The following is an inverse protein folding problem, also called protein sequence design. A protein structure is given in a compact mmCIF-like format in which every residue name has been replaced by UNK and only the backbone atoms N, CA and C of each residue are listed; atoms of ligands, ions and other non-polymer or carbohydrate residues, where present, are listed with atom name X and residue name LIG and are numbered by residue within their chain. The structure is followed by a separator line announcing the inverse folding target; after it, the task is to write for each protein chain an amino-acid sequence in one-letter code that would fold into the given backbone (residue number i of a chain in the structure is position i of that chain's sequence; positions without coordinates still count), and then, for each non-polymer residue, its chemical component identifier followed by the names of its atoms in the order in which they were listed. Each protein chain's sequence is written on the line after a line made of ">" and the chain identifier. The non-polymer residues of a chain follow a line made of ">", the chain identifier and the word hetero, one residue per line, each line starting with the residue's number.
data_IF_967171162474
#
_entry.id   IF_967171162474
#
_cell.length_a   1.000
_cell.length_b   1.000
_cell.length_c   1.000
_cell.angle_alpha   90.00
_cell.angle_beta   90.00
_cell.angle_gamma   90.00
#
_symmetry.space_group_name_H-M   'P 1'
#
loop_
_entity.id
_entity.type
_entity.pdbx_description
1 polymer ?
#
# COMPACT_ATOMS: atom_id res chain seq x y z
N UNK A 1 -19.81 -18.29 1.96
CA UNK A 1 -18.41 -18.58 2.62
C UNK A 1 -17.14 -18.34 2.56
N UNK A 2 -16.56 -16.67 2.49
CA UNK A 2 -15.26 -17.08 2.53
C UNK A 2 -13.89 -17.91 3.14
N UNK A 3 -13.36 -18.27 1.97
CA UNK A 3 -12.36 -19.84 3.18
C UNK A 3 -11.64 -18.57 3.20
N UNK A 4 -11.41 -18.20 4.56
CA UNK A 4 -10.62 -17.05 4.77
C UNK A 4 -8.88 -17.03 4.86
N UNK A 5 -8.39 -16.13 5.33
CA UNK A 5 -6.90 -15.83 4.46
C UNK A 5 -6.54 -15.80 3.61
N UNK A 6 -6.52 -14.54 3.04
CA UNK A 6 -5.06 -14.19 1.96
C UNK A 6 -4.22 -15.16 2.46
N UNK A 7 -3.75 -15.86 1.47
CA UNK A 7 -2.86 -16.60 1.92
C UNK A 7 -1.76 -15.37 1.65
N UNK A 8 -0.59 -15.82 2.27
CA UNK A 8 0.26 -14.28 2.50
C UNK A 8 0.92 -14.66 1.46
N UNK A 9 1.33 -12.99 0.99
CA UNK A 9 1.95 -12.59 -0.15
C UNK A 9 3.03 -13.54 -0.89
N UNK A 10 3.31 -14.68 -0.23
CA UNK A 10 4.17 -15.92 -0.40
C UNK A 10 3.72 -17.31 -1.09
N UNK A 11 2.51 -16.79 -0.50
CA UNK A 11 1.41 -18.34 -1.48
C UNK A 11 1.01 -18.13 -2.96
N UNK A 12 0.91 -16.49 -3.38
CA UNK A 12 0.13 -16.08 -4.30
C UNK A 12 1.61 -15.69 -5.44
N UNK A 13 2.85 -15.48 -4.66
CA UNK A 13 3.58 -14.61 -5.39
C UNK A 13 4.99 -15.26 -5.21
N UNK A 14 5.05 -16.29 -4.62
CA UNK A 14 6.07 -17.73 -4.60
C UNK A 14 7.10 -17.03 -3.30
N UNK A 15 8.24 -17.64 -3.16
CA UNK A 15 8.61 -18.10 -1.76
C UNK A 15 9.59 -17.24 -1.04
N UNK A 16 9.56 -15.95 -2.51
CA UNK A 16 10.57 -14.54 -1.97
C UNK A 16 9.96 -13.39 -1.06
N UNK A 17 8.58 -13.73 -1.25
CA UNK A 17 7.80 -12.52 -0.40
C UNK A 17 6.87 -13.22 0.95
N UNK A 18 6.44 -12.44 1.49
CA UNK A 18 5.55 -12.31 2.77
C UNK A 18 6.60 -13.17 4.25
N UNK A 19 7.97 -12.23 4.07
CA UNK A 19 8.64 -11.90 4.53
C UNK A 19 9.18 -10.85 5.61
N UNK A 20 8.02 -9.67 5.72
CA UNK A 20 8.59 -9.17 6.56
C UNK A 20 8.48 -8.62 7.53
N UNK A 21 7.48 -9.26 8.17
CA UNK A 21 7.78 -10.36 9.89
C UNK A 21 8.94 -10.49 10.44
N UNK A 22 9.70 -11.34 9.85
CA UNK A 22 11.22 -12.28 9.62
C UNK A 22 12.39 -10.97 9.82
N UNK A 23 12.45 -10.29 8.36
CA UNK A 23 12.94 -9.81 8.35
C UNK A 23 13.05 -8.21 9.07
N UNK A 24 11.85 -8.09 9.97
CA UNK A 24 11.86 -6.85 11.26
C UNK A 24 12.70 -7.51 12.12
N UNK A 25 12.45 -8.98 12.84
CA UNK A 25 12.73 -9.54 13.79
C UNK A 25 14.10 -10.04 13.56
N UNK A 26 15.18 -10.06 12.33
CA UNK A 26 15.76 -10.38 11.82
C UNK A 26 17.34 -8.70 12.29
N UNK A 27 16.64 -7.90 11.86
CA UNK A 27 16.63 -6.48 12.09
C UNK A 27 16.91 -5.85 13.35
N UNK A 28 16.49 -6.78 14.37
CA UNK A 28 16.56 -6.67 15.70
C UNK A 28 15.30 -5.78 16.53
N UNK A 29 14.14 -5.55 15.89
CA UNK A 29 13.08 -5.30 16.36
C UNK A 29 12.32 -6.65 16.32
N UNK A 30 10.58 -6.55 16.79
CA UNK A 30 9.45 -7.09 16.90
C UNK A 30 8.27 -6.21 16.46
N UNK A 31 7.16 -6.98 15.75
CA UNK A 31 6.27 -6.03 15.48
C UNK A 31 5.35 -5.08 16.09
N UNK A 32 5.35 -5.35 17.85
CA UNK A 32 4.36 -4.82 18.22
C UNK A 32 5.32 -3.32 18.74
N UNK A 33 6.52 -2.73 18.28
CA UNK A 33 7.54 -1.70 18.39
C UNK A 33 7.32 -0.98 16.93
N UNK A 34 6.40 -1.56 16.42
CA UNK A 34 6.22 -0.22 14.90
C UNK A 34 4.49 0.52 15.58
N UNK A 35 5.65 2.11 15.11
CA UNK A 35 4.36 2.73 15.70
C UNK A 35 3.57 3.24 14.45
N UNK A 36 4.04 3.23 13.49
CA UNK A 36 3.44 3.96 12.20
C UNK A 36 3.79 2.67 10.94
N UNK A 37 2.56 2.72 9.96
CA UNK A 37 2.62 1.81 8.54
C UNK A 37 2.18 2.81 7.72
N UNK A 38 2.89 3.08 7.01
CA UNK A 38 2.72 3.88 5.79
C UNK A 38 2.44 3.06 4.29
N UNK A 39 1.19 3.26 4.35
CA UNK A 39 0.89 2.74 2.85
C UNK A 39 0.72 3.60 1.60
N UNK A 40 1.18 2.96 0.57
CA UNK A 40 1.46 3.87 -0.86
C UNK A 40 0.35 3.35 -1.32
N UNK A 41 -0.55 2.48 -1.38
CA UNK A 41 -1.50 1.94 -1.87
C UNK A 41 -2.13 0.16 -1.20
N UNK A 42 -3.61 0.35 -1.31
CA UNK A 42 -4.09 -0.62 -1.05
C UNK A 42 -4.35 -1.87 -2.20
N UNK A 43 -3.53 -2.19 -2.99
CA UNK A 43 -3.41 -3.09 -3.40
C UNK A 43 -2.96 -4.38 -2.46
N UNK A 44 -3.70 -5.84 -2.36
CA UNK A 44 -3.52 -6.99 -1.53
C UNK A 44 -1.94 -6.82 -1.39
N UNK A 45 -1.00 -7.24 -2.35
CA UNK A 45 0.48 -7.46 -2.35
C UNK A 45 1.01 -6.28 -1.68
N UNK A 46 0.47 -4.95 -1.26
CA UNK A 46 0.75 -4.43 -0.57
C UNK A 46 0.51 -4.21 1.22
N UNK A 47 -0.61 -5.08 0.99
CA UNK A 47 -1.32 -4.26 2.72
C UNK A 47 -1.30 -5.35 3.05
N UNK A 48 -1.76 -7.01 2.46
CA UNK A 48 -2.11 -8.45 3.07
C UNK A 48 -0.90 -8.69 4.62
N UNK A 49 0.00 -8.17 4.44
CA UNK A 49 1.05 -8.21 5.74
C UNK A 49 0.55 -7.44 7.07
N UNK A 50 -0.32 -6.63 6.58
CA UNK A 50 -1.12 -6.10 7.93
C UNK A 50 -1.72 -7.20 9.08
N UNK A 51 -2.06 -8.21 8.34
CA UNK A 51 -3.16 -9.09 9.23
C UNK A 51 -1.99 -10.48 8.94
N UNK A 52 -2.58 -11.42 10.30
CA UNK A 52 -2.38 -12.94 10.23
C UNK A 52 -4.04 -13.66 11.05
N UNK A 53 -4.25 -14.40 10.04
CA UNK A 53 -5.10 -15.27 10.93
C UNK A 53 -6.51 -14.28 11.77
N UNK A 54 -6.39 -13.21 10.84
CA UNK A 54 -7.73 -12.07 11.33
C UNK A 54 -6.93 -11.16 12.27
N UNK A 55 -6.11 -11.26 12.77
CA UNK A 55 -5.38 -10.51 13.63
C UNK A 55 -4.09 -9.46 13.50
N UNK A 56 -4.39 -8.32 13.93
CA UNK A 56 -2.99 -7.39 13.64
C UNK A 56 -1.91 -7.86 13.76
N UNK A 57 -1.38 -8.10 12.87
CA UNK A 57 0.39 -8.43 12.55
C UNK A 57 0.74 -7.57 13.56
N UNK A 58 0.64 -5.67 13.76
CA UNK A 58 1.18 -4.89 14.24
C UNK A 58 0.27 -3.85 14.82
N UNK A 59 -0.07 -4.31 16.61
CA UNK A 59 -1.12 -4.57 17.43
C UNK A 59 -0.89 -2.87 18.03
N UNK A 60 -0.01 -2.33 17.59
CA UNK A 60 0.57 -0.81 17.92
C UNK A 60 0.30 0.14 17.13
N UNK A 61 0.73 -0.17 15.95
CA UNK A 61 1.13 1.01 14.82
C UNK A 61 -0.35 1.38 14.42
N UNK A 62 -0.12 3.01 14.16
CA UNK A 62 -1.16 3.49 13.47
C UNK A 62 -0.75 3.31 12.06
N UNK A 63 -1.70 2.72 11.07
CA UNK A 63 -1.91 2.69 9.73
C UNK A 63 -2.23 3.64 9.05
N UNK A 64 -1.34 4.77 7.95
CA UNK A 64 -1.98 5.73 7.23
C UNK A 64 -1.93 5.24 6.06
N UNK A 65 -3.07 5.52 4.95
CA UNK A 65 -2.87 5.72 3.68
C UNK A 65 -3.70 7.28 3.35
N UNK A 66 -3.59 7.42 1.70
CA UNK A 66 -4.96 8.95 1.43
C UNK A 66 -5.59 8.70 1.39
N UNK A 67 -6.74 9.88 1.73
CA UNK A 67 -8.09 9.47 1.65
C UNK A 67 -8.94 8.84 0.79
N UNK A 68 -8.34 9.07 -0.54
CA UNK A 68 -8.76 8.03 -1.75
C UNK A 68 -8.79 6.90 -1.93
N UNK A 69 -7.26 6.65 -1.32
CA UNK A 69 -7.27 5.13 -1.26
C UNK A 69 -8.12 4.54 -0.30
N UNK A 70 -8.52 4.97 0.48
CA UNK A 70 -9.53 4.64 1.64
C UNK A 70 -11.04 4.85 1.48
N UNK A 71 -10.94 5.76 0.87
CA UNK A 71 -13.03 6.00 0.51
C UNK A 71 -12.84 4.89 -0.81
N UNK A 72 -12.13 4.42 -1.64
CA UNK A 72 -12.19 3.60 -3.00
C UNK A 72 -12.09 2.04 -2.40
N UNK A 73 -11.13 1.54 -1.55
CA UNK A 73 -10.99 0.30 -1.14
C UNK A 73 -11.51 -0.03 -0.37
N UNK A 74 -12.45 0.72 0.81
CA UNK A 74 -13.09 0.23 1.75
C UNK A 74 -14.41 0.75 1.49
N UNK A 75 -14.79 0.72 0.79
CA UNK A 75 -16.10 1.22 -0.20
C UNK A 75 -16.75 -0.13 -0.21
N UNK A 76 -17.91 -0.41 0.30
CA UNK A 76 -18.85 -1.71 0.43
C UNK A 76 -19.34 -1.58 -1.11
N UNK A 77 -20.44 -0.01 -1.17
CA UNK A 77 -20.65 -0.04 -2.55
C UNK A 77 -19.34 -0.43 -4.01
N UNK A 78 -18.91 0.21 -3.77
CA UNK A 78 -17.78 0.27 -4.94
C UNK A 78 -17.12 -1.48 -4.76
N UNK A 79 -16.92 -2.29 -3.84
CA UNK A 79 -16.62 -3.45 -4.11
C UNK A 79 -18.21 -3.82 -5.26
N UNK A 80 -19.42 -3.67 -4.31
CA UNK A 80 -20.98 -4.40 -4.84
C UNK A 80 -20.50 -4.07 -6.84
N UNK A 81 -20.51 -2.89 -6.71
CA UNK A 81 -20.28 -2.73 -8.34
C UNK A 81 -18.94 -3.15 -9.10
N UNK A 82 -18.11 -3.53 -8.12
CA UNK A 82 -16.81 -3.76 -9.24
C UNK A 82 -17.19 -5.04 -9.88
N UNK A 83 -16.14 -5.14 -10.90
CA UNK A 83 -16.46 -6.14 -11.78
C UNK A 83 -16.05 -7.16 -11.34
N UNK A 84 -16.06 -8.59 -11.26
CA UNK A 84 -15.82 -10.06 -10.99
C UNK A 84 -14.72 -10.15 -10.75
N UNK A 85 -13.62 -9.61 -11.68
CA UNK A 85 -11.69 -9.95 -11.53
C UNK A 85 -11.46 -8.54 -10.79
N UNK A 86 -12.07 -7.75 -10.11
CA UNK A 86 -11.83 -6.78 -9.42
C UNK A 86 -11.81 -6.84 -7.95
N UNK A 87 -13.06 -7.39 -7.59
CA UNK A 87 -13.80 -8.13 -6.49
C UNK A 87 -12.59 -8.33 -5.69
N UNK A 88 -11.58 -9.36 -5.66
CA UNK A 88 -10.62 -10.01 -4.88
C UNK A 88 -9.71 -8.54 -4.28
N UNK A 89 -9.48 -7.82 -4.98
CA UNK A 89 -8.49 -6.20 -4.53
C UNK A 89 -9.68 -6.09 -3.49
N UNK A 90 -10.75 -5.25 -3.92
CA UNK A 90 -11.41 -4.75 -2.52
C UNK A 90 -11.34 -5.96 -1.38
N UNK A 91 -11.62 -7.08 -1.51
CA UNK A 91 -11.74 -7.97 -0.41
C UNK A 91 -10.73 -7.80 0.46
N UNK A 92 -9.32 -8.18 -0.66
CA UNK A 92 -8.26 -8.18 0.05
C UNK A 92 -7.56 -6.84 0.79
N UNK A 93 -8.04 -5.78 0.47
CA UNK A 93 -8.18 -4.91 0.72
C UNK A 93 -8.62 -4.53 2.18
N UNK A 94 -9.78 -4.84 2.23
CA UNK A 94 -11.03 -4.88 3.03
C UNK A 94 -10.67 -5.70 4.47
N UNK A 95 -10.34 -6.51 4.09
CA UNK A 95 -9.53 -8.01 5.01
C UNK A 95 -8.30 -7.46 6.02
N UNK A 96 -7.41 -7.01 4.90
CA UNK A 96 -6.19 -6.40 5.86
C UNK A 96 -6.30 -5.11 6.64
N UNK A 97 -7.41 -3.96 6.20
CA UNK A 97 -7.32 -2.74 6.88
C UNK A 97 -8.48 -3.21 7.96
N UNK A 98 -9.33 -3.74 8.00
CA UNK A 98 -10.74 -4.13 9.07
C UNK A 98 -9.82 -3.64 10.44
N UNK A 99 -9.18 -4.53 10.99
CA UNK A 99 -8.67 -4.80 11.98
C UNK A 99 -8.78 -3.31 12.71
N UNK A 100 -7.47 -2.58 12.17
CA UNK A 100 -7.01 -1.55 12.22
C UNK A 100 -7.94 -0.57 11.99
N UNK A 101 -9.08 -0.78 11.25
CA UNK A 101 -10.04 0.21 11.34
C UNK A 101 -11.09 0.60 12.38
N UNK A 102 -11.30 -0.85 12.69
CA UNK A 102 -11.85 -1.12 13.91
C UNK A 102 -11.83 -0.76 15.36
N UNK A 103 -10.49 -1.08 15.80
CA UNK A 103 -9.64 -0.66 16.42
C UNK A 103 -9.09 1.24 16.48
N UNK A 104 -9.65 1.80 15.87
CA UNK A 104 -9.44 3.30 15.27
C UNK A 104 -7.59 4.15 15.05
N UNK A 105 -7.35 2.94 14.49
CA UNK A 105 -5.76 2.80 14.79
C UNK A 105 -5.51 3.16 12.33
N UNK A 106 -6.36 3.23 11.96
CA UNK A 106 -6.40 4.03 10.54
C UNK A 106 -6.44 5.58 10.45
N UNK A 107 -5.75 6.25 9.84
CA UNK A 107 -5.89 7.69 9.88
C UNK A 107 -5.29 7.94 8.43
N UNK A 108 -6.11 8.85 7.73
CA UNK A 108 -6.32 8.76 6.42
C UNK A 108 -5.29 10.18 5.91
N UNK A 109 -4.39 10.08 4.88
CA UNK A 109 -3.47 11.46 4.56
C UNK A 109 -4.33 12.29 3.87
N UNK A 110 -4.49 13.52 3.89
CA UNK A 110 -5.35 14.55 2.90
C UNK A 110 -4.60 15.11 1.87
N UNK A 111 -3.66 15.54 2.28
CA UNK A 111 -2.48 16.23 1.47
C UNK A 111 -1.07 15.68 1.35
N UNK A 112 -0.26 16.51 0.95
CA UNK A 112 1.39 16.28 0.72
C UNK A 112 1.83 16.95 1.96
N UNK A 113 2.36 15.93 2.81
CA UNK A 113 2.61 16.78 4.42
C UNK A 113 3.91 15.96 5.01
N UNK A 114 4.23 16.25 5.69
CA UNK A 114 5.43 15.54 6.77
C UNK A 114 4.67 14.91 8.01
N UNK A 115 4.54 13.89 7.92
CA UNK A 115 4.00 12.53 8.80
C UNK A 115 4.34 12.48 10.08
N UNK A 116 6.17 12.80 9.89
CA UNK A 116 6.64 12.40 10.91
C UNK A 116 8.30 12.98 10.69
N UNK A 117 8.34 13.12 11.35
CA UNK A 117 9.73 14.29 11.07
C UNK A 117 11.16 13.40 10.61
N UNK A 118 11.41 13.86 9.13
CA UNK A 118 11.83 13.65 8.06
C UNK A 118 11.23 12.60 7.09
N UNK A 119 10.04 12.36 7.26
CA UNK A 119 8.88 11.79 6.16
C UNK A 119 7.92 12.70 5.58
N UNK A 120 7.99 12.58 4.38
CA UNK A 120 7.53 13.33 3.79
C UNK A 120 6.45 12.41 3.09
N UNK A 121 4.89 12.49 2.60
CA UNK A 121 4.32 11.77 1.79
C UNK A 121 3.96 12.54 0.69
N UNK A 122 3.71 12.22 -0.60
CA UNK A 122 3.58 12.90 -1.92
C UNK A 122 2.55 11.94 -2.86
N UNK A 123 1.78 12.79 -3.43
CA UNK A 123 0.78 12.12 -4.09
C UNK A 123 1.10 11.96 -5.26
N UNK A 124 0.66 10.76 -5.46
CA UNK A 124 1.49 9.79 -6.87
C UNK A 124 0.25 9.09 -7.66
N UNK A 125 -1.06 9.92 -8.05
CA UNK A 125 -1.89 9.51 -8.22
C UNK A 125 -2.07 8.58 -9.78
N UNK A 126 -2.82 7.62 -9.84
CA UNK A 126 -2.70 6.98 -10.78
C UNK A 126 -2.45 5.64 -11.18
N UNK A 127 -1.64 4.83 -10.57
CA UNK A 127 -1.66 3.27 -10.39
C UNK A 127 -2.89 3.23 -9.28
N UNK A 128 -3.22 3.48 -8.37
CA UNK A 128 -4.33 3.71 -7.54
C UNK A 128 -5.17 5.12 -7.31
N UNK A 129 -6.11 5.14 -6.85
CA UNK A 129 -6.87 6.22 -7.21
C UNK A 129 -6.13 7.05 -6.12
N UNK A 130 -5.27 6.90 -5.01
CA UNK A 130 -4.83 7.13 -4.50
C UNK A 130 -3.42 6.66 -3.81
N UNK A 131 -2.83 6.67 -4.82
CA UNK A 131 -1.32 6.04 -4.99
C UNK A 131 -0.12 7.39 -3.97
N UNK A 132 0.62 6.99 -3.21
CA UNK A 132 1.24 7.70 -2.77
C UNK A 132 3.21 7.40 -2.36
N UNK A 133 4.02 8.37 -2.51
CA UNK A 133 5.25 8.04 -2.63
C UNK A 133 5.81 8.73 -1.15
N UNK A 134 6.66 7.89 -0.33
CA UNK A 134 7.06 8.49 0.58
C UNK A 134 8.78 9.01 0.35
N UNK A 135 9.08 9.93 0.98
CA UNK A 135 10.59 10.80 0.55
C UNK A 135 10.85 10.75 2.44
N UNK A 136 12.21 10.20 2.49
CA UNK A 136 12.85 10.00 3.91
C UNK A 136 13.74 10.39 3.89
N UNK A 137 13.77 11.09 4.54
CA UNK A 137 15.06 12.58 4.44
C UNK A 137 15.85 12.44 5.83
N UNK A 138 17.43 11.83 5.82
CA UNK A 138 18.35 11.81 7.17
C UNK A 138 19.37 12.46 6.79
N UNK A 139 20.02 13.23 7.70
CA UNK A 139 21.84 13.67 7.35
C UNK A 139 22.28 14.16 6.02
N UNK A 140 20.91 15.18 5.16
CA UNK A 140 21.16 15.36 3.97
C UNK A 140 20.95 14.40 2.89
N UNK A 141 20.63 13.29 3.18
CA UNK A 141 20.48 11.63 2.03
C UNK A 141 18.88 11.63 1.95
N UNK A 142 18.70 11.30 0.79
CA UNK A 142 16.97 10.91 0.34
C UNK A 142 17.16 9.86 0.05
N UNK A 143 15.82 9.29 0.52
CA UNK A 143 15.02 7.88 -0.22
C UNK A 143 14.11 7.93 -0.42
N UNK A 144 13.46 7.71 -1.59
CA UNK A 144 12.18 7.78 -2.17
C UNK A 144 11.74 6.01 -2.26
N UNK A 145 10.78 5.88 -1.38
CA UNK A 145 9.93 4.96 -1.69
C UNK A 145 8.59 4.81 -2.62
N UNK A 146 8.50 4.66 -3.63
CA UNK A 146 7.85 4.57 -4.44
C UNK A 146 6.54 3.82 -4.80
N UNK A 147 7.10 2.93 -4.26
CA UNK A 147 5.59 2.10 -4.35
C UNK A 147 5.47 1.39 -5.94
N UNK A 148 4.09 1.14 -6.42
CA UNK A 148 3.42 1.16 -7.93
C UNK A 148 3.76 2.07 -8.92
N UNK A 149 4.80 3.42 -8.45
CA UNK A 149 4.81 3.88 -9.73
C UNK A 149 5.57 3.73 -10.74
N UNK A 150 6.28 2.86 -10.68
CA UNK A 150 6.47 2.26 -11.95
C UNK A 150 7.39 0.45 -11.42
N UNK A 151 7.02 -0.21 -12.37
CA UNK A 151 7.08 -1.82 -12.47
C UNK A 151 7.82 -2.25 -13.32
N UNK A 152 8.89 -1.84 -13.91
CA UNK A 152 9.69 -2.26 -15.42
C UNK A 152 10.60 -1.54 -15.68
N UNK A 153 11.08 -1.33 -14.45
CA UNK A 153 12.39 0.12 -14.91
C UNK A 153 13.39 0.13 -16.20
N UNK A 154 13.67 -0.83 -16.84
CA UNK A 154 14.01 -1.21 -18.02
C UNK A 154 13.40 -0.55 -19.36
N UNK A 155 12.05 -0.60 -18.78
CA UNK A 155 11.27 -0.04 -19.75
C UNK A 155 10.50 1.23 -19.84
N UNK A 156 10.39 1.59 -18.37
CA UNK A 156 9.68 2.99 -17.90
C UNK A 156 10.33 4.07 -17.72
N UNK A 157 12.13 3.79 -17.57
CA UNK A 157 12.68 4.56 -16.84
C UNK A 157 13.18 5.17 -18.48
N UNK A 158 12.93 4.57 -19.79
CA UNK A 158 13.55 5.28 -21.36
C UNK A 158 11.72 5.73 -22.15
N UNK A 159 10.81 5.07 -21.46
CA UNK A 159 9.69 5.77 -21.91
C UNK A 159 8.96 5.81 -20.52
N UNK A 160 8.51 6.65 -20.09
CA UNK A 160 7.72 6.79 -18.62
C UNK A 160 6.21 7.13 -18.96
N UNK A 161 5.81 7.05 -20.46
CA UNK A 161 4.53 7.02 -20.52
C UNK A 161 3.53 5.76 -20.48
N UNK A 162 4.63 4.47 -20.80
CA UNK A 162 4.27 3.17 -20.39
C UNK A 162 3.47 2.36 -19.53
N UNK A 163 2.13 2.42 -19.56
CA UNK A 163 1.11 1.99 -17.99
C UNK A 163 1.36 0.37 -18.07
N UNK A 164 0.43 -0.23 -17.06
CA UNK A 164 0.36 -1.63 -16.60
C UNK A 164 -1.28 -1.81 -16.73
N UNK A 165 -1.87 -3.12 -16.63
CA UNK A 165 -3.28 -3.29 -16.66
C UNK A 165 -3.61 -3.26 -15.58
N UNK A 166 -2.92 -2.94 -14.34
CA UNK A 166 -3.60 -3.07 -13.23
C UNK A 166 -3.45 -1.65 -12.34
N UNK A 167 -3.12 -0.45 -13.82
CA UNK A 167 -3.84 1.15 -13.10
C UNK A 167 -4.83 1.34 -13.15
N UNK A 168 -5.33 1.59 -12.04
CA UNK A 168 -7.01 2.39 -12.35
C UNK A 168 -7.01 3.45 -12.88
N UNK A 169 -6.27 4.07 -13.15
CA UNK A 169 -6.08 5.02 -14.28
C UNK A 169 -5.08 5.20 -14.94
N UNK A 170 -4.85 4.53 -16.36
CA UNK A 170 -3.53 4.71 -16.79
C UNK A 170 -2.96 5.86 -17.59
N UNK A 171 -4.35 6.91 -17.50
CA UNK A 171 -4.44 8.39 -17.87
C UNK A 171 -3.07 9.14 -16.80
N UNK A 172 -3.68 8.87 -15.89
CA UNK A 172 -3.14 9.09 -14.27
C UNK A 172 -1.95 8.50 -14.16
N UNK A 173 -1.59 7.97 -14.23
CA UNK A 173 -0.53 6.61 -14.38
C UNK A 173 1.02 7.20 -14.94
N UNK A 174 0.22 7.78 -16.12
CA UNK A 174 1.69 7.83 -17.24
C UNK A 174 2.52 9.17 -16.02
N UNK A 175 3.78 9.00 -16.21
CA UNK A 175 4.28 9.83 -15.51
C UNK A 175 4.88 10.97 -16.95
N UNK A 176 4.74 11.92 -16.42
CA UNK A 176 4.51 13.17 -17.86
C UNK A 176 6.62 13.10 -17.52
N UNK A 177 7.00 13.32 -18.39
CA UNK A 177 8.39 13.81 -18.91
C UNK A 177 9.02 14.93 -18.26
N UNK A 178 10.40 15.41 -17.49
CA UNK A 178 10.38 16.57 -17.12
C UNK A 178 10.26 17.72 -18.39
N UNK A 179 9.59 18.89 -18.18
CA UNK A 179 9.65 19.76 -19.99
C UNK A 179 10.78 20.13 -19.14
#
# INVERSE_FOLDING_TARGET
>A
MWPGVWPGAGTLFGPTLGKLVDQIRAAGYQPEQVDEILITHMHPDHVGGLVADGRMVFPNATVRADTREGGFWLSQANLDQAPAEAKGFFQGAMASLKPYVDAGRFKAISADEELVPGIKAVATHGHTKGHRNYVVESKGQKLVLWGDLMHVAAVQFADPSVTIQFDTDQKAARVSPPS
#
